data_IF_749363723325
#
_entry.id   IF_749363723325
#
_cell.length_a   1.000
_cell.length_b   1.000
_cell.length_c   1.000
_cell.angle_alpha   90.00
_cell.angle_beta   90.00
_cell.angle_gamma   90.00
#
_symmetry.space_group_name_H-M   'P 1'
#
loop_
_entity.id
_entity.type
_entity.pdbx_description
1 polymer ?
#
# COMPACT_ATOMS: atom_id res chain seq x y z
N UNK A 1 5.34 -4.62 5.80
CA UNK A 1 4.07 -4.94 5.64
C UNK A 1 3.80 -5.42 4.35
N UNK A 2 3.15 -5.87 3.75
CA UNK A 2 2.02 -6.02 2.19
C UNK A 2 0.68 -6.81 2.64
N UNK A 3 0.21 -6.30 1.55
CA UNK A 3 -1.28 -6.72 1.79
C UNK A 3 -1.77 -8.33 0.96
N UNK A 4 -0.56 -8.63 0.53
CA UNK A 4 -0.85 -9.89 -0.36
C UNK A 4 0.73 -10.70 -0.15
N UNK A 5 0.07 -12.08 -0.78
CA UNK A 5 0.95 -13.25 -0.24
C UNK A 5 2.15 -12.60 -1.09
N UNK A 6 1.80 -12.75 -2.43
CA UNK A 6 2.54 -12.69 -3.43
C UNK A 6 3.95 -11.14 -3.22
N UNK A 7 3.34 -10.26 -2.62
CA UNK A 7 4.34 -9.20 -2.75
C UNK A 7 5.25 -9.74 -1.03
N UNK A 8 4.78 -10.24 -0.17
CA UNK A 8 5.50 -10.97 1.02
C UNK A 8 6.55 -11.59 0.60
N UNK A 9 6.27 -12.94 -0.14
CA UNK A 9 7.21 -13.54 -0.77
C UNK A 9 8.02 -13.25 -1.66
N UNK A 10 8.15 -12.00 -2.54
CA UNK A 10 9.21 -11.79 -3.16
C UNK A 10 10.20 -11.01 -2.56
N UNK A 11 9.61 -9.74 -1.14
CA UNK A 11 10.49 -9.39 -0.33
C UNK A 11 11.32 -9.80 0.46
N UNK A 12 10.61 -11.36 1.04
CA UNK A 12 11.68 -12.01 1.62
C UNK A 12 13.47 -12.61 0.44
N UNK A 13 13.25 -12.95 -0.31
CA UNK A 13 14.30 -12.84 -1.05
C UNK A 13 15.49 -11.51 -0.62
N UNK A 14 15.17 -10.78 -0.28
CA UNK A 14 15.98 -9.61 0.35
C UNK A 14 16.58 -9.86 1.47
N UNK A 15 15.88 -10.50 2.60
CA UNK A 15 16.26 -10.51 3.60
C UNK A 15 17.31 -11.61 3.70
N UNK A 16 18.14 -11.84 4.79
CA UNK A 16 19.16 -12.11 5.24
C UNK A 16 18.92 -13.02 6.85
N UNK A 17 19.05 -14.03 7.47
CA UNK A 17 18.81 -14.33 8.64
C UNK A 17 17.92 -14.68 9.16
N UNK A 18 16.51 -15.06 8.50
CA UNK A 18 15.39 -15.45 8.13
C UNK A 18 15.02 -16.33 9.47
N UNK A 19 14.19 -15.98 10.21
CA UNK A 19 13.46 -16.52 11.42
C UNK A 19 11.90 -16.55 11.34
N UNK A 20 11.15 -17.37 11.23
CA UNK A 20 9.73 -17.41 11.59
C UNK A 20 8.89 -17.34 12.60
N UNK A 21 8.19 -16.38 13.21
CA UNK A 21 7.51 -16.06 14.12
C UNK A 21 5.99 -16.12 14.41
N UNK A 22 5.55 -17.53 14.58
CA UNK A 22 3.84 -17.66 14.30
C UNK A 22 3.50 -17.20 15.89
N UNK A 23 2.53 -15.56 15.31
CA UNK A 23 1.85 -14.69 16.69
C UNK A 23 0.28 -14.28 15.96
N UNK A 24 -0.46 -14.34 16.41
CA UNK A 24 -2.05 -14.00 16.20
C UNK A 24 -1.89 -14.23 15.11
N UNK A 25 -2.29 -15.71 15.36
CA UNK A 25 -2.77 -16.42 13.12
C UNK A 25 -2.03 -15.60 12.47
N UNK A 26 -0.66 -15.32 12.04
CA UNK A 26 0.53 -14.48 11.65
C UNK A 26 1.70 -15.73 11.25
N UNK A 27 2.32 -15.81 10.08
CA UNK A 27 3.25 -15.51 10.18
C UNK A 27 4.30 -14.37 10.11
N UNK A 28 5.28 -14.21 11.05
CA UNK A 28 6.17 -12.74 11.16
C UNK A 28 7.39 -13.55 10.56
N UNK A 29 8.09 -12.68 10.08
CA UNK A 29 9.91 -13.15 9.38
C UNK A 29 10.30 -12.13 9.80
N UNK A 30 11.54 -12.35 10.97
CA UNK A 30 12.10 -11.37 11.73
C UNK A 30 13.95 -12.17 10.67
N UNK A 31 14.30 -11.11 10.32
CA UNK A 31 16.08 -10.74 9.70
C UNK A 31 16.45 -9.45 9.71
N UNK A 32 17.47 -9.36 8.08
CA UNK A 32 17.89 -7.98 7.71
C UNK A 32 17.89 -7.73 6.40
N UNK A 33 17.66 -6.51 6.09
CA UNK A 33 17.41 -6.21 4.57
C UNK A 33 18.61 -5.03 4.65
N UNK A 34 19.74 -4.66 4.28
CA UNK A 34 21.00 -4.29 3.89
C UNK A 34 21.43 -4.13 5.31
N UNK A 35 21.35 -5.00 5.92
CA UNK A 35 21.72 -4.84 7.22
C UNK A 35 20.97 -4.00 8.49
N UNK A 36 19.68 -3.24 7.86
CA UNK A 36 18.52 -3.15 8.63
C UNK A 36 17.66 -4.02 9.13
N UNK A 37 17.55 -4.53 10.49
CA UNK A 37 16.36 -5.05 11.13
C UNK A 37 15.32 -4.56 10.63
N UNK A 38 14.58 -5.71 10.37
CA UNK A 38 13.40 -5.95 9.43
C UNK A 38 12.72 -6.94 10.11
N UNK A 39 10.94 -6.66 10.02
CA UNK A 39 10.02 -7.85 10.05
C UNK A 39 9.32 -7.43 9.15
N UNK A 40 8.74 -8.70 8.29
CA UNK A 40 8.04 -8.91 7.47
C UNK A 40 6.86 -9.47 7.57
N UNK A 41 6.16 -8.84 6.88
CA UNK A 41 4.55 -9.84 7.74
C UNK A 41 3.50 -9.64 6.58
N UNK A 42 2.69 -10.30 6.50
CA UNK A 42 1.29 -10.20 5.24
C UNK A 42 -0.21 -9.57 6.59
N UNK A 43 -0.53 -8.53 5.85
CA UNK A 43 -1.38 -7.88 6.43
C UNK A 43 -2.52 -8.83 6.83
N UNK A 44 -3.11 -9.65 5.94
CA UNK A 44 -4.56 -10.16 5.51
C UNK A 44 -5.32 -8.95 5.03
N UNK A 45 -6.74 -8.98 4.45
CA UNK A 45 -7.53 -7.82 4.21
C UNK A 45 -8.51 -7.69 4.75
N UNK A 46 -8.32 -6.29 5.24
CA UNK A 46 -9.63 -4.91 5.75
C UNK A 46 -8.74 -4.56 6.85
N UNK A 47 -9.54 -3.57 7.51
CA UNK A 47 -8.79 -2.17 8.23
C UNK A 47 -9.04 -3.45 9.71
N UNK A 48 -9.42 -4.07 9.95
CA UNK A 48 -9.47 -4.67 11.56
C UNK A 48 -8.25 -6.07 11.01
N UNK A 49 -7.84 -6.48 10.55
CA UNK A 49 -6.73 -7.19 10.28
C UNK A 49 -5.64 -6.30 9.76
N UNK A 50 -5.56 -5.51 9.19
CA UNK A 50 -4.22 -4.30 9.22
C UNK A 50 -4.00 -3.68 10.60
N UNK A 51 -5.21 -3.44 11.13
CA UNK A 51 -5.16 -2.32 12.51
C UNK A 51 -4.34 -3.94 13.37
N UNK A 52 -4.69 -4.76 13.25
CA UNK A 52 -4.41 -6.18 14.00
C UNK A 52 -3.00 -6.34 13.91
N UNK A 53 -2.62 -5.91 12.72
CA UNK A 53 -0.94 -6.85 12.41
C UNK A 53 -0.14 -5.83 12.86
N UNK A 54 -0.21 -4.35 12.57
CA UNK A 54 0.70 -2.75 12.87
C UNK A 54 0.46 -2.80 14.42
N UNK A 55 -0.39 -3.37 14.42
CA UNK A 55 -0.59 -2.89 16.41
C UNK A 55 0.66 -4.41 17.30
N UNK A 56 0.53 -5.58 16.36
CA UNK A 56 1.24 -6.40 16.84
C UNK A 56 2.45 -6.39 16.35
N UNK A 57 3.03 -5.72 15.31
CA UNK A 57 4.41 -5.18 14.98
C UNK A 57 4.90 -4.47 16.11
N UNK A 58 4.58 -3.14 16.27
CA UNK A 58 4.80 -2.37 17.54
C UNK A 58 4.98 -2.93 19.00
N UNK A 59 4.03 -3.60 19.54
CA UNK A 59 3.95 -3.87 20.32
C UNK A 59 4.77 -5.35 20.96
N UNK A 60 4.76 -6.20 19.85
CA UNK A 60 5.55 -7.65 20.18
C UNK A 60 7.23 -7.77 19.79
N UNK A 61 7.12 -6.52 17.78
CA UNK A 61 8.33 -6.65 17.51
C UNK A 61 8.95 -5.11 17.71
N UNK A 62 8.41 -4.89 18.60
CA UNK A 62 9.24 -3.03 18.87
C UNK A 62 9.53 -2.35 17.53
N UNK A 63 9.09 -2.23 16.46
CA UNK A 63 9.21 -0.92 15.41
C UNK A 63 9.16 0.37 15.71
N UNK A 64 9.77 1.01 15.08
CA UNK A 64 10.02 2.11 15.28
C UNK A 64 9.82 2.76 13.59
N UNK A 65 10.00 1.93 12.23
CA UNK A 65 9.33 2.87 11.21
C UNK A 65 8.32 1.49 10.58
N UNK A 66 7.63 2.05 9.76
CA UNK A 66 6.81 0.98 9.10
C UNK A 66 6.97 1.80 7.59
N UNK A 67 7.14 0.85 6.49
CA UNK A 67 6.75 0.69 5.16
C UNK A 67 5.73 -0.38 4.65
N UNK A 68 4.34 0.10 4.44
CA UNK A 68 3.34 -1.06 4.28
C UNK A 68 2.98 -0.55 2.34
N UNK A 69 3.46 -1.65 1.71
CA UNK A 69 3.11 -1.91 0.59
C UNK A 69 1.99 -2.74 -0.46
N UNK A 70 0.93 -2.47 -1.05
CA UNK A 70 0.21 -3.25 -1.77
C UNK A 70 -0.25 -2.87 -2.80
N UNK A 71 -1.50 -2.95 -3.56
CA UNK A 71 -2.14 -2.91 -4.65
C UNK A 71 -3.22 -2.08 -3.97
N UNK A 72 -3.62 -0.91 -5.04
CA UNK A 72 -5.19 -0.21 -5.41
C UNK A 72 -6.11 -0.17 -6.58
N UNK A 73 -7.03 0.09 -6.76
CA UNK A 73 -7.74 0.40 -7.50
C UNK A 73 -7.56 2.24 -7.91
N UNK A 74 -7.63 2.57 -9.02
CA UNK A 74 -7.62 3.75 -9.44
C UNK A 74 -8.78 4.39 -9.02
N UNK A 75 -9.08 5.76 -8.59
CA UNK A 75 -9.81 6.68 -8.67
C UNK A 75 -9.79 8.08 -9.77
N UNK A 76 -8.81 8.46 -9.38
CA UNK A 76 -8.14 9.25 -10.86
C UNK A 76 -8.11 8.91 -11.77
N UNK A 77 -9.04 9.52 -12.63
CA UNK A 77 -8.82 9.25 -14.19
C UNK A 77 -7.36 9.25 -15.34
N UNK A 78 -6.34 9.85 -14.56
CA UNK A 78 -5.29 10.09 -14.62
C UNK A 78 -3.91 8.84 -14.50
N UNK A 79 -4.56 8.27 -13.60
CA UNK A 79 -3.95 7.37 -13.13
C UNK A 79 -4.12 5.66 -13.94
N UNK A 80 -2.68 4.72 -14.10
CA UNK A 80 -3.00 3.96 -15.21
C UNK A 80 -2.30 2.74 -14.27
N UNK A 81 -3.04 1.04 -14.66
CA UNK A 81 -2.30 -0.04 -14.61
C UNK A 81 -0.58 0.06 -14.68
N UNK A 82 -0.01 -0.12 -13.29
CA UNK A 82 1.43 -0.07 -12.97
C UNK A 82 1.90 1.14 -12.55
N UNK A 83 0.95 2.27 -12.45
CA UNK A 83 1.39 3.50 -11.95
C UNK A 83 1.85 3.57 -10.41
N UNK A 84 2.34 4.14 -9.56
CA UNK A 84 2.39 3.95 -8.08
C UNK A 84 2.18 5.12 -7.95
N UNK A 85 1.25 5.09 -6.40
CA UNK A 85 1.07 6.03 -5.70
C UNK A 85 1.69 5.59 -4.45
N UNK A 86 2.37 7.17 -4.18
CA UNK A 86 2.97 7.50 -2.63
C UNK A 86 1.64 8.29 -1.77
N UNK A 87 0.94 7.16 -0.59
CA UNK A 87 0.31 7.94 0.01
C UNK A 87 0.64 9.52 1.01
N UNK A 88 0.87 10.47 0.81
CA UNK A 88 1.40 11.87 1.67
C UNK A 88 0.44 11.62 2.54
N UNK A 89 -1.44 11.03 2.68
CA UNK A 89 -2.20 11.13 3.77
C UNK A 89 -3.04 10.25 3.33
N UNK A 90 -3.83 9.46 4.25
CA UNK A 90 -4.92 8.41 3.99
C UNK A 90 -6.28 8.81 4.55
N UNK A 91 -7.30 8.38 4.25
CA UNK A 91 -9.00 8.84 4.80
C UNK A 91 -9.42 6.93 4.47
N UNK A 92 -10.16 7.20 5.79
CA UNK A 92 -10.84 6.05 6.08
C UNK A 92 -12.90 6.80 5.15
N UNK A 93 -12.43 6.21 3.63
CA UNK A 93 -13.91 6.10 3.35
C UNK A 93 -15.10 5.85 3.68
N UNK A 94 -15.35 4.95 4.56
CA UNK A 94 -16.37 4.27 4.75
C UNK A 94 -16.80 4.71 6.23
N UNK A 95 -16.08 5.27 7.10
CA UNK A 95 -16.25 6.21 8.44
C UNK A 95 -17.18 7.12 8.26
N UNK A 96 -18.49 6.59 8.84
CA UNK A 96 -19.58 7.90 8.66
C UNK A 96 -20.12 7.58 10.25
N UNK A 97 -19.85 8.50 11.22
CA UNK A 97 -20.48 8.71 12.28
C UNK A 97 -21.86 9.68 13.07
N UNK A 98 -22.39 10.25 11.60
CA UNK A 98 -23.17 11.47 11.51
C UNK A 98 -24.20 10.99 12.14
N UNK A 99 -25.08 11.73 12.53
CA UNK A 99 -25.23 13.08 12.91
C UNK A 99 -23.93 13.52 13.91
N UNK A 100 -23.38 12.47 14.96
CA UNK A 100 -22.34 13.09 15.69
C UNK A 100 -21.41 13.27 15.80
N UNK A 101 -20.91 13.45 14.78
CA UNK A 101 -19.36 13.48 14.14
C UNK A 101 -19.60 14.16 12.89
N UNK A 102 -18.67 14.73 12.09
CA UNK A 102 -18.37 15.33 10.94
C UNK A 102 -18.18 13.30 10.17
N UNK A 103 -18.41 13.49 8.88
CA UNK A 103 -18.00 12.25 7.95
C UNK A 103 -16.86 12.21 7.53
N UNK A 104 -16.29 11.00 7.89
CA UNK A 104 -14.95 10.55 7.99
C UNK A 104 -13.78 11.10 8.79
N UNK A 105 -14.30 11.91 9.73
CA UNK A 105 -13.50 11.92 10.99
C UNK A 105 -13.46 10.44 11.88
N UNK A 106 -12.08 10.15 12.53
CA UNK A 106 -12.63 8.89 13.29
C UNK A 106 -13.34 9.62 14.71
N UNK A 107 -14.30 9.16 15.55
CA UNK A 107 -14.27 9.41 16.15
C UNK A 107 -13.80 9.46 17.68
N UNK A 108 -14.10 10.70 18.39
CA UNK A 108 -13.30 10.90 19.56
C UNK A 108 -11.65 11.36 19.50
N UNK A 109 -11.32 11.37 17.79
CA UNK A 109 -9.65 11.28 17.62
C UNK A 109 -9.66 12.98 17.13
N UNK A 110 -10.53 13.15 16.45
CA UNK A 110 -10.50 14.44 15.69
C UNK A 110 -10.01 14.64 14.51
N UNK A 111 -9.40 13.88 13.95
CA UNK A 111 -8.89 13.49 13.00
C UNK A 111 -9.17 12.86 11.52
N UNK A 112 -9.13 13.29 10.20
CA UNK A 112 -9.87 12.71 8.94
C UNK A 112 -8.35 12.02 8.49
N UNK A 113 -7.39 12.59 8.28
CA UNK A 113 -6.31 12.30 7.35
C UNK A 113 -5.34 12.24 8.51
N UNK A 114 -4.64 11.41 8.35
CA UNK A 114 -3.14 10.25 8.67
C UNK A 114 -2.50 10.63 7.43
N UNK A 115 -1.47 11.63 8.13
CA UNK A 115 -0.17 11.88 7.27
C UNK A 115 0.60 11.22 7.08
N UNK A 116 1.54 10.22 6.03
CA UNK A 116 2.73 9.70 6.21
C UNK A 116 3.93 10.79 6.42
N UNK A 117 5.04 9.99 6.80
CA UNK A 117 6.72 10.90 7.38
C UNK A 117 6.89 11.04 6.06
N UNK A 118 7.22 12.57 5.60
CA UNK A 118 7.80 13.14 4.50
C UNK A 118 9.21 12.32 4.26
N UNK A 119 10.06 12.03 5.35
CA UNK A 119 11.26 11.65 4.76
C UNK A 119 11.44 10.03 3.85
N UNK A 120 10.30 9.65 4.57
CA UNK A 120 9.63 8.41 3.89
C UNK A 120 9.05 8.54 2.39
N UNK A 121 8.27 9.26 2.20
CA UNK A 121 7.55 9.70 1.03
C UNK A 121 9.08 10.18 0.02
N UNK A 122 9.99 10.97 0.67
CA UNK A 122 11.00 11.64 -0.58
C UNK A 122 12.23 10.46 -0.87
N UNK A 123 12.14 9.27 0.31
CA UNK A 123 12.93 7.61 0.49
C UNK A 123 12.11 7.30 -1.35
N UNK A 124 10.92 7.18 -0.80
CA UNK A 124 9.94 6.39 -1.37
C UNK A 124 9.93 6.73 -3.01
N UNK A 125 9.64 7.75 -3.05
CA UNK A 125 9.61 8.61 -4.74
C UNK A 125 10.75 8.48 -5.28
N UNK A 126 12.25 8.65 -4.64
CA UNK A 126 13.53 8.09 -5.47
C UNK A 126 13.54 7.06 -5.72
N UNK A 127 13.18 6.32 -4.65
CA UNK A 127 13.36 4.53 -5.40
C UNK A 127 12.21 4.32 -6.46
N UNK A 128 11.16 4.75 -6.45
CA UNK A 128 10.10 4.49 -7.48
C UNK A 128 10.69 5.20 -8.94
N UNK A 129 11.12 6.45 -8.85
CA UNK A 129 11.76 6.82 -9.91
C UNK A 129 12.77 6.01 -10.97
N UNK A 130 13.17 4.96 -9.60
CA UNK A 130 13.97 4.67 -10.53
C UNK A 130 13.93 3.48 -11.71
N UNK A 131 12.54 2.72 -11.11
CA UNK A 131 12.17 1.67 -11.85
C UNK A 131 10.45 2.18 -12.70
N UNK A 132 10.58 3.07 -12.76
CA UNK A 132 8.80 3.34 -13.45
C UNK A 132 9.58 3.63 -14.94
N UNK A 133 8.56 3.60 -15.91
CA UNK A 133 8.80 4.34 -17.21
C UNK A 133 9.90 2.85 -18.13
N UNK A 134 10.68 3.87 -18.53
CA UNK A 134 11.46 2.58 -19.63
C UNK A 134 12.20 1.66 -18.83
N UNK A 135 12.31 1.91 -17.23
CA UNK A 135 12.71 0.82 -16.61
C UNK A 135 12.33 0.13 -16.20
N UNK A 136 11.04 -0.33 -16.36
CA UNK A 136 10.13 -1.43 -15.87
C UNK A 136 10.57 -2.83 -17.06
N UNK A 137 11.66 -2.71 -18.24
CA UNK A 137 12.26 -3.42 -18.84
C UNK A 137 12.80 -4.72 -18.31
N UNK A 138 13.68 -3.74 -17.23
CA UNK A 138 14.51 -4.33 -16.30
C UNK A 138 14.39 -5.93 -15.17
N UNK A 139 13.14 -6.06 -15.14
CA UNK A 139 12.33 -6.71 -13.89
C UNK A 139 10.96 -7.42 -14.10
N UNK A 140 10.63 -6.33 -15.48
CA UNK A 140 9.14 -6.98 -15.65
C UNK A 140 9.12 -7.62 -17.60
N UNK A 141 8.61 -9.12 -17.44
CA UNK A 141 8.79 -9.61 -18.47
C UNK A 141 8.04 -8.60 -20.03
N UNK A 142 8.54 -8.80 -21.40
CA UNK A 142 7.70 -7.77 -22.40
C UNK A 142 6.16 -8.01 -22.32
N UNK A 143 5.78 -9.39 -22.67
CA UNK A 143 4.42 -9.97 -22.55
C UNK A 143 3.37 -9.17 -21.59
N UNK A 144 4.05 -8.90 -20.20
CA UNK A 144 3.54 -8.79 -18.94
C UNK A 144 3.57 -7.31 -19.58
N UNK A 145 4.50 -6.67 -19.69
CA UNK A 145 4.47 -4.84 -20.10
C UNK A 145 3.70 -4.18 -21.23
N UNK A 146 3.69 -4.97 -22.14
CA UNK A 146 2.69 -4.96 -23.81
C UNK A 146 0.70 -4.79 -22.92
N UNK A 147 0.93 -5.96 -22.24
CA UNK A 147 -0.30 -6.40 -21.85
C UNK A 147 -0.84 -5.27 -20.82
N UNK A 148 -0.26 -4.67 -19.76
CA UNK A 148 -0.74 -3.88 -18.83
C UNK A 148 -0.11 -2.27 -19.13
N UNK A 149 0.50 -2.39 -20.72
CA UNK A 149 0.60 -1.13 -21.34
C UNK A 149 2.02 -0.33 -20.11
N UNK A 150 3.12 -0.98 -19.23
CA UNK A 150 3.68 -0.51 -18.10
C UNK A 150 4.81 0.50 -18.50
N UNK A 151 5.08 0.35 -19.98
CA UNK A 151 5.92 1.48 -20.38
C UNK A 151 5.69 2.65 -20.22
N UNK A 152 4.72 3.55 -19.48
CA UNK A 152 4.74 4.62 -19.29
C UNK A 152 3.88 5.16 -17.84
N UNK A 153 4.58 4.15 -17.15
CA UNK A 153 4.23 4.01 -15.67
C UNK A 153 5.04 5.35 -15.18
N UNK A 154 4.09 6.09 -13.96
CA UNK A 154 4.76 7.12 -13.48
C UNK A 154 4.44 6.77 -11.72
N UNK A 155 5.14 7.85 -11.29
CA UNK A 155 4.94 8.05 -9.83
C UNK A 155 3.96 9.30 -9.02
N UNK A 156 2.84 9.15 -8.46
CA UNK A 156 1.98 10.11 -7.77
C UNK A 156 2.32 10.49 -6.50
N UNK A 157 2.05 11.47 -6.24
CA UNK A 157 1.70 11.71 -4.46
C UNK A 157 0.49 12.08 -3.81
N UNK A 158 -0.60 11.70 -3.42
CA UNK A 158 -1.24 12.20 -3.02
C UNK A 158 -2.42 11.03 -1.85
N UNK A 159 -3.50 11.47 -1.91
CA UNK A 159 -4.79 10.91 -0.82
C UNK A 159 -4.69 9.30 -1.23
N UNK A 160 -4.88 8.28 -0.31
CA UNK A 160 -5.08 6.81 -0.38
C UNK A 160 -6.06 7.36 0.43
N UNK A 161 -7.49 6.45 -0.70
CA UNK A 161 -9.03 6.44 0.65
C UNK A 161 -8.98 5.28 0.64
N UNK A 162 -9.05 4.02 2.10
CA UNK A 162 -9.32 2.66 2.86
C UNK A 162 -10.72 2.69 3.24
N UNK A 163 -11.22 1.40 2.90
CA UNK A 163 -12.71 1.06 3.59
C UNK A 163 -12.83 -0.36 3.20
N UNK A 164 -13.79 -0.72 3.91
CA UNK A 164 -13.85 -2.46 3.98
C UNK A 164 -14.40 -2.99 2.86
N UNK A 165 -14.55 -2.54 1.43
CA UNK A 165 -15.35 -2.61 -0.01
C UNK A 165 -13.99 -2.79 -0.82
N UNK A 166 -14.24 -3.70 -1.64
CA UNK A 166 -13.23 -4.13 -3.08
C UNK A 166 -14.65 -3.26 -4.16
N UNK A 167 -13.74 -2.07 -4.84
CA UNK A 167 -14.39 -1.58 -5.98
C UNK A 167 -14.17 -1.93 -7.19
N UNK A 168 -15.60 -2.74 -7.70
CA UNK A 168 -15.85 -3.23 -8.91
C UNK A 168 -16.73 -2.29 -9.69
N UNK A 169 -17.23 -1.57 -9.50
CA UNK A 169 -18.14 -1.13 -10.35
C UNK A 169 -18.08 0.79 -10.39
N UNK A 170 -18.04 0.89 -11.71
CA UNK A 170 -17.76 2.27 -12.00
C UNK A 170 -18.67 3.38 -10.69
N UNK A 171 -19.78 3.21 -11.07
CA UNK A 171 -20.91 3.84 -9.59
C UNK A 171 -20.01 4.28 -8.41
N UNK A 172 -19.35 3.24 -7.89
CA UNK A 172 -18.37 3.17 -6.52
C UNK A 172 -17.16 4.43 -6.57
N UNK A 173 -17.21 3.91 -7.78
CA UNK A 173 -15.43 4.80 -8.02
C UNK A 173 -15.96 6.56 -8.53
N UNK A 174 -17.48 6.71 -8.56
CA UNK A 174 -17.60 7.75 -9.36
C UNK A 174 -18.57 8.75 -7.59
N UNK A 175 -19.18 7.82 -7.31
CA UNK A 175 -19.77 8.18 -5.49
C UNK A 175 -18.79 8.55 -4.31
N UNK A 176 -17.48 7.93 -4.98
CA UNK A 176 -15.84 8.60 -3.79
C UNK A 176 -15.59 9.24 -4.32
N UNK A 177 -15.55 9.42 -5.37
CA UNK A 177 -14.73 10.83 -5.91
C UNK A 177 -16.01 11.70 -5.98
N UNK A 178 -17.22 11.95 -5.90
CA UNK A 178 -17.88 12.98 -5.45
C UNK A 178 -17.41 13.34 -4.40
N UNK A 179 -17.60 12.72 -3.35
CA UNK A 179 -17.16 12.83 -1.97
C UNK A 179 -15.47 13.14 -1.22
N UNK A 180 -14.61 12.74 -2.05
CA UNK A 180 -13.52 12.76 -1.47
C UNK A 180 -12.86 13.29 -3.40
N UNK A 181 -12.70 14.36 -3.84
CA UNK A 181 -12.35 14.61 -4.93
C UNK A 181 -10.66 14.52 -4.81
N UNK A 182 -9.75 14.61 -4.06
CA UNK A 182 -8.66 14.36 -3.79
C UNK A 182 -7.98 13.36 -3.75
N UNK A 183 -8.68 12.05 -3.91
CA UNK A 183 -8.37 10.95 -3.88
C UNK A 183 -7.66 10.36 -5.20
N UNK A 184 -6.35 9.33 -4.75
CA UNK A 184 -5.61 9.25 -6.06
C UNK A 184 -6.24 7.70 -6.79
N UNK A 185 -6.31 6.89 -5.03
CA UNK A 185 -6.48 5.49 -5.66
C UNK A 185 -7.31 4.90 -4.27
N UNK A 186 -7.89 3.93 -3.95
CA UNK A 186 -9.09 3.35 -3.02
C UNK A 186 -8.36 1.58 -2.59
N UNK A 187 -8.34 1.41 -1.66
CA UNK A 187 -7.56 0.01 -1.02
C UNK A 187 -8.69 -0.34 -0.18
N UNK A 188 -8.23 -1.50 0.89
CA UNK A 188 -8.64 -2.33 2.23
C UNK A 188 -8.51 -2.03 3.22
N UNK A 189 -6.71 -0.89 3.23
CA UNK A 189 -5.84 -1.67 5.21
C UNK A 189 -5.23 0.40 5.05
N UNK A 190 -4.63 0.33 4.47
CA UNK A 190 -3.71 1.68 4.44
C UNK A 190 -4.08 2.89 5.33
N UNK A 191 -5.48 3.49 5.35
CA UNK A 191 -6.19 4.34 6.57
C UNK A 191 -5.69 3.34 8.27
N UNK A 192 -6.54 2.50 8.03
CA UNK A 192 -6.07 1.74 9.47
C UNK A 192 -4.66 1.67 9.84
N UNK A 193 -4.02 1.01 8.57
CA UNK A 193 -2.35 1.04 9.50
C UNK A 193 -1.69 2.31 9.60
N UNK A 194 -2.33 3.67 9.14
CA UNK A 194 -2.04 4.76 9.17
C UNK A 194 -2.37 5.63 10.85
N UNK A 195 -3.89 5.18 10.82
CA UNK A 195 -4.21 5.17 12.04
C UNK A 195 -3.45 4.68 13.55
N UNK A 196 -3.34 3.20 13.29
CA UNK A 196 -2.49 3.01 14.51
C UNK A 196 -0.92 3.26 14.17
N UNK A 197 -0.64 3.74 13.58
CA UNK A 197 0.85 4.16 13.44
C UNK A 197 0.96 5.83 13.97
N UNK A 198 -0.26 6.65 13.75
CA UNK A 198 -0.84 7.96 14.48
C UNK A 198 -0.22 7.75 15.85
N UNK A 199 -1.55 6.56 16.42
CA UNK A 199 -1.63 6.62 17.74
C UNK A 199 -0.67 6.17 18.69
N UNK A 200 0.30 5.56 17.99
CA UNK A 200 1.49 5.00 18.56
C UNK A 200 2.64 6.25 18.67
N UNK A 201 2.86 7.20 17.58
CA UNK A 201 3.67 7.82 17.27
C UNK A 201 4.49 7.25 16.35
N UNK A 202 4.38 5.83 15.37
CA UNK A 202 5.33 5.40 14.75
C UNK A 202 4.81 6.12 13.04
N UNK A 203 6.80 6.14 12.56
CA UNK A 203 6.85 7.16 11.06
C UNK A 203 6.10 5.65 10.43
N UNK A 204 5.65 6.34 9.08
CA UNK A 204 5.12 5.21 8.14
C UNK A 204 4.93 5.97 7.10
N UNK A 205 4.87 5.30 5.67
CA UNK A 205 4.45 5.50 4.54
C UNK A 205 3.69 4.34 3.99
N UNK A 206 2.78 4.38 3.18
CA UNK A 206 2.05 3.76 2.24
C UNK A 206 2.16 3.94 1.15
N UNK A 207 2.40 2.67 0.51
CA UNK A 207 2.83 2.38 -1.35
C UNK A 207 1.83 1.98 -2.46
N UNK A 208 1.04 1.89 -3.30
CA UNK A 208 0.36 1.09 -3.65
C UNK A 208 0.46 1.23 -5.50
N UNK A 209 0.91 0.26 -5.73
CA UNK A 209 0.56 -0.05 -7.02
C UNK A 209 -0.35 -0.19 -7.64
N UNK A 210 -1.11 0.53 -8.58
CA UNK A 210 -2.27 0.46 -9.00
C UNK A 210 -2.54 -0.89 -10.19
N UNK A 211 -3.45 -1.48 -9.68
CA UNK A 211 -3.88 -2.55 -10.10
C UNK A 211 -4.95 -2.94 -11.34
N UNK A 212 -5.91 -2.28 -11.09
CA UNK A 212 -7.37 -1.87 -11.96
C UNK A 212 -7.53 -0.38 -12.10
N UNK A 213 -8.85 0.10 -12.50
CA UNK A 213 -9.09 1.06 -12.77
C UNK A 213 -10.73 1.48 -12.20
N UNK A 214 -11.07 0.61 -10.98
CA UNK A 214 -12.44 0.18 -10.31
C UNK A 214 -13.33 0.29 -11.38
N UNK A 215 -13.49 -0.39 -12.26
CA UNK A 215 -14.64 -1.13 -13.04
C UNK A 215 -15.08 -2.40 -13.34
N UNK A 216 -16.06 -2.60 -14.42
CA UNK A 216 -16.52 -3.88 -14.31
C UNK A 216 -15.09 -5.14 -14.73
N UNK A 217 -14.08 -4.69 -15.34
CA UNK A 217 -12.89 -5.21 -15.44
C UNK A 217 -12.37 -5.79 -14.10
N UNK A 218 -11.96 -4.83 -13.07
CA UNK A 218 -10.95 -4.84 -12.19
C UNK A 218 -10.99 -6.38 -11.65
N UNK A 219 -12.47 -7.07 -11.81
CA UNK A 219 -12.56 -8.49 -11.06
C UNK A 219 -11.60 -9.34 -12.11
N UNK A 220 -11.20 -9.02 -13.33
CA UNK A 220 -10.45 -10.18 -14.43
C UNK A 220 -8.95 -9.77 -14.33
N UNK A 221 -8.58 -8.40 -14.24
CA UNK A 221 -7.06 -8.00 -14.51
C UNK A 221 -6.35 -8.07 -12.68
N UNK A 222 -7.17 -7.79 -12.07
CA UNK A 222 -6.24 -7.81 -10.14
C UNK A 222 -5.86 -9.12 -10.56
N UNK A 223 -6.59 -10.65 -10.50
CA UNK A 223 -5.34 -11.55 -10.04
C UNK A 223 -4.11 -11.98 -10.62
N UNK A 224 -4.29 -11.18 -12.39
CA UNK A 224 -3.38 -11.29 -12.90
C UNK A 224 -1.90 -10.25 -12.23
N UNK A 225 -2.39 -9.46 -12.73
CA UNK A 225 -1.27 -8.74 -12.31
C UNK A 225 -0.72 -8.55 -10.77
N UNK A 226 -1.40 -8.87 -9.92
CA UNK A 226 -0.95 -9.54 -8.82
C UNK A 226 0.36 -10.79 -8.64
N UNK A 227 -0.49 -11.72 -9.55
CA UNK A 227 0.50 -13.06 -9.75
C UNK A 227 1.87 -12.77 -10.42
N UNK A 228 1.99 -11.73 -11.56
CA UNK A 228 2.51 -11.30 -12.50
C UNK A 228 3.85 -10.27 -12.53
N UNK A 229 3.53 -9.32 -11.63
CA UNK A 229 3.43 -8.15 -11.98
C UNK A 229 3.87 -7.24 -10.64
N UNK A 230 2.68 -7.62 -10.16
CA UNK A 230 2.72 -6.40 -8.51
C UNK A 230 4.03 -7.22 -7.57
N UNK A 231 4.37 -8.23 -7.47
CA UNK A 231 5.35 -8.97 -6.72
C UNK A 231 6.64 -8.32 -7.05
N UNK A 232 7.24 -8.46 -8.24
CA UNK A 232 8.07 -7.63 -8.93
C UNK A 232 8.26 -6.06 -8.46
N UNK A 233 7.43 -5.49 -8.60
CA UNK A 233 7.36 -4.28 -8.59
C UNK A 233 7.88 -3.90 -6.88
N UNK A 234 6.81 -4.94 -6.01
CA UNK A 234 7.00 -4.64 -4.26
C UNK A 234 8.66 -4.96 -4.20
N UNK A 235 9.31 -6.29 -5.16
CA UNK A 235 10.53 -6.12 -4.82
C UNK A 235 11.44 -4.90 -4.74
N UNK A 236 11.05 -4.81 -6.27
CA UNK A 236 12.29 -3.51 -6.76
C UNK A 236 12.27 -2.06 -5.62
N UNK A 237 10.71 -1.76 -5.63
CA UNK A 237 11.26 -0.89 -4.99
C UNK A 237 11.24 -0.84 -3.32
N UNK A 238 11.05 -2.18 -2.66
CA UNK A 238 11.75 -2.31 -1.19
C UNK A 238 13.22 -1.97 -1.52
N UNK A 239 13.88 -2.84 -2.40
CA UNK A 239 15.38 -3.04 -2.28
C UNK A 239 15.79 -2.24 -2.78
N UNK A 240 15.38 -0.96 -3.60
CA UNK A 240 15.83 0.57 -3.88
C UNK A 240 15.49 1.67 -2.40
N UNK A 241 14.12 1.30 -1.51
CA UNK A 241 14.35 2.21 -1.11
C UNK A 241 15.51 1.69 0.43
N UNK A 242 15.43 0.30 1.02
CA UNK A 242 16.33 -0.10 1.89
C UNK A 242 17.89 0.27 1.25
N UNK A 243 18.61 0.39 -0.13
CA UNK A 243 19.99 0.54 -0.32
C UNK A 243 20.02 2.49 -0.40
N UNK A 244 18.61 3.21 0.21
CA UNK A 244 18.77 4.70 0.60
C UNK A 244 18.70 4.78 1.82
N UNK A 245 18.12 4.03 3.42
CA UNK A 245 17.82 3.81 4.44
C UNK A 245 19.63 3.70 5.09
#
# INVERSE_FOLDING_TARGET
MGAMHEEINSILHLMAGIEEISYGRRTYYTGTINNIKTVVVFSRWGKVAAATTVTSLITKFNITDLIFIGVAGAINTELKIGDVVIGDRLVQHDMDARPLMPRHEIPLLGVTYFESDPNYITIAKKAIDAIVGDHVHSFIDEYEIERFLLRKTRVFTGTIASGDQFFAKQADKELLHAVLPDTLCVEMEGAAVAQVCYEYEIPFVVLRIISDECNENSSIDFPDFIQNVSSKYAYEIIKNMFALL
#
